data_IF_671496593842
#
_entry.id   IF_671496593842
#
_cell.length_a   1.000
_cell.length_b   1.000
_cell.length_c   1.000
_cell.angle_alpha   90.00
_cell.angle_beta   90.00
_cell.angle_gamma   90.00
#
_symmetry.space_group_name_H-M   'P 1'
#
loop_
_entity.id
_entity.type
_entity.pdbx_description
1 polymer ?
#
# COMPACT_ATOMS: atom_id res chain seq x y z
N UNK A 1 -5.46 2.05 -13.23
CA UNK A 1 -5.70 1.49 -11.82
C UNK A 1 -6.26 0.04 -11.28
N UNK A 2 -7.74 -0.22 -11.94
CA UNK A 2 -8.01 -2.16 -11.89
C UNK A 2 -7.07 -2.60 -12.26
N UNK A 3 -6.14 -2.44 -13.62
CA UNK A 3 -5.22 -3.71 -14.15
C UNK A 3 -4.03 -3.36 -13.19
N UNK A 4 -3.72 -2.51 -11.96
CA UNK A 4 -2.90 -2.67 -10.79
C UNK A 4 -2.90 -3.18 -10.10
N UNK A 5 -4.38 -2.95 -9.62
CA UNK A 5 -5.12 -3.81 -8.67
C UNK A 5 -5.33 -5.21 -8.54
N UNK A 6 -5.39 -5.96 -9.54
CA UNK A 6 -5.01 -7.13 -9.93
C UNK A 6 -3.69 -7.97 -9.74
N UNK A 7 -2.90 -7.21 -10.32
CA UNK A 7 -1.45 -7.55 -9.93
C UNK A 7 -1.18 -7.76 -8.38
N UNK A 8 -1.04 -6.21 -7.61
CA UNK A 8 -1.22 -6.15 -6.26
C UNK A 8 -2.23 -7.22 -5.80
N UNK A 9 -3.15 -7.41 -5.41
CA UNK A 9 -4.01 -8.49 -5.14
C UNK A 9 -3.40 -9.44 -5.26
N UNK A 10 -2.97 -10.44 -7.04
CA UNK A 10 -2.85 -11.65 -7.04
C UNK A 10 -1.65 -12.05 -6.34
N UNK A 11 -0.76 -10.61 -6.17
CA UNK A 11 0.79 -11.03 -5.84
C UNK A 11 0.77 -11.23 -4.45
N UNK A 12 0.41 -10.36 -3.82
CA UNK A 12 0.37 -10.17 -2.16
C UNK A 12 -0.40 -11.15 -1.73
N UNK A 13 -1.35 -11.21 -2.01
CA UNK A 13 -2.46 -12.74 -1.21
C UNK A 13 -1.37 -13.70 -0.94
N UNK A 14 -0.27 -14.05 -1.67
CA UNK A 14 0.39 -15.52 -2.25
C UNK A 14 0.99 -16.07 -1.25
N UNK A 15 1.47 -14.70 -0.26
CA UNK A 15 2.23 -14.77 1.19
C UNK A 15 1.12 -14.55 2.50
N UNK A 16 0.47 -13.42 2.29
CA UNK A 16 0.40 -13.27 3.93
C UNK A 16 -1.66 -12.38 3.04
N UNK A 17 -2.34 -12.31 4.23
CA UNK A 17 -3.57 -11.42 3.72
C UNK A 17 -3.19 -9.77 3.11
N UNK A 18 -4.07 -9.26 1.94
CA UNK A 18 -3.69 -8.30 1.53
C UNK A 18 -4.16 -7.01 2.34
N UNK A 19 -4.81 -7.41 3.69
CA UNK A 19 -5.46 -6.39 4.82
C UNK A 19 -4.57 -6.04 4.80
N UNK A 20 -2.79 -6.42 5.13
CA UNK A 20 -1.53 -5.89 5.46
C UNK A 20 -1.07 -4.56 5.05
N UNK A 21 -0.89 -4.50 3.60
CA UNK A 21 -0.19 -3.51 2.78
C UNK A 21 -1.74 -2.57 2.82
N UNK A 22 -2.94 -2.88 2.49
CA UNK A 22 -4.01 -1.64 2.54
C UNK A 22 -4.61 -1.30 3.78
N UNK A 23 -4.18 -1.95 4.82
CA UNK A 23 -4.49 -1.03 6.07
C UNK A 23 -2.64 -0.60 6.86
N UNK A 24 -2.05 -0.52 6.53
CA UNK A 24 -0.58 0.23 6.54
C UNK A 24 -0.45 1.83 5.50
N UNK A 25 -0.10 2.75 6.46
CA UNK A 25 0.34 3.70 5.39
C UNK A 25 1.51 4.07 5.88
N UNK A 26 2.48 4.49 4.97
CA UNK A 26 3.48 4.34 4.92
C UNK A 26 4.18 5.95 4.29
N UNK A 27 5.40 6.93 4.15
CA UNK A 27 5.45 7.56 3.24
C UNK A 27 6.08 6.80 1.57
N UNK A 28 6.24 7.82 0.61
CA UNK A 28 6.20 7.19 -0.89
C UNK A 28 7.57 6.81 -1.02
N UNK A 29 8.52 6.93 -0.09
CA UNK A 29 10.71 6.38 -0.32
C UNK A 29 10.10 4.85 0.64
N UNK A 30 9.30 5.21 1.80
CA UNK A 30 9.19 3.86 2.82
C UNK A 30 8.02 2.99 1.86
N UNK A 31 7.52 2.83 1.24
CA UNK A 31 6.59 2.21 -0.01
C UNK A 31 7.41 1.74 -1.21
N UNK A 32 8.13 2.42 -1.57
CA UNK A 32 9.02 2.27 -2.68
C UNK A 32 9.84 1.15 -1.89
N UNK A 33 10.66 1.01 -1.12
CA UNK A 33 11.87 0.18 -0.14
C UNK A 33 10.72 -0.87 -0.08
N UNK A 34 9.70 -0.72 0.71
CA UNK A 34 9.08 -1.98 1.25
C UNK A 34 8.38 -2.97 -0.03
N UNK A 35 7.97 -2.49 -1.38
CA UNK A 35 7.60 -3.31 -2.38
C UNK A 35 9.16 -3.88 -3.16
N UNK A 36 10.23 -3.28 -2.63
CA UNK A 36 11.42 -3.97 -3.40
C UNK A 36 11.52 -5.36 -2.08
N UNK A 37 11.42 -4.73 -1.12
CA UNK A 37 12.01 -5.65 0.52
C UNK A 37 10.69 -7.14 -0.27
N UNK A 38 9.40 -6.83 -0.73
CA UNK A 38 8.50 -7.96 -0.44
C UNK A 38 9.12 -8.59 -2.11
N UNK A 39 8.86 -7.81 -3.00
CA UNK A 39 10.12 -8.61 -4.22
C UNK A 39 11.23 -9.40 -4.02
N UNK A 40 12.05 -9.23 -3.12
CA UNK A 40 13.33 -9.93 -2.87
C UNK A 40 12.88 -11.35 -1.66
N UNK A 41 11.95 -11.41 -1.75
CA UNK A 41 11.01 -12.37 -0.76
C UNK A 41 11.44 -13.53 -1.31
N UNK A 42 11.52 -14.63 -0.69
CA UNK A 42 11.43 -16.28 -1.53
C UNK A 42 10.27 -16.40 -1.97
N UNK A 43 10.40 -16.84 -3.43
CA UNK A 43 8.87 -17.23 -3.80
C UNK A 43 8.23 -16.46 -3.86
N UNK A 44 8.64 -14.74 -4.00
CA UNK A 44 7.53 -13.80 -4.27
C UNK A 44 7.22 -14.18 -5.53
N UNK A 45 7.96 -14.03 -6.52
CA UNK A 45 8.02 -14.06 -7.99
C UNK A 45 7.09 -12.79 -8.62
N UNK A 46 7.58 -12.26 -8.03
CA UNK A 46 7.29 -10.54 -8.45
C UNK A 46 8.49 -9.81 -9.41
N UNK A 47 8.10 -9.76 -10.42
CA UNK A 47 9.33 -8.98 -11.22
C UNK A 47 8.99 -7.59 -11.57
N UNK A 48 10.37 -6.83 -11.76
CA UNK A 48 10.22 -5.44 -12.15
C UNK A 48 9.27 -4.80 -12.30
N UNK A 49 8.67 -5.19 -13.46
CA UNK A 49 6.92 -4.61 -14.13
C UNK A 49 5.93 -4.53 -13.22
N UNK A 50 6.08 -5.93 -12.50
CA UNK A 50 4.71 -5.96 -11.51
C UNK A 50 5.19 -5.83 -10.37
N UNK A 51 6.71 -5.25 -9.35
CA UNK A 51 7.00 -4.33 -8.88
C UNK A 51 6.30 -2.87 -8.89
N UNK A 52 7.10 -2.09 -10.28
CA UNK A 52 6.64 -0.96 -10.62
C UNK A 52 4.43 -1.19 -10.15
N UNK A 53 4.18 -1.51 -11.23
CA UNK A 53 2.75 -1.40 -10.84
C UNK A 53 2.22 -1.75 -9.09
N UNK A 54 2.66 -2.45 -8.32
CA UNK A 54 2.34 -2.91 -7.11
C UNK A 54 2.53 -1.45 -6.62
N UNK A 55 3.56 -0.76 -6.72
CA UNK A 55 4.08 0.63 -6.19
C UNK A 55 2.65 1.29 -6.71
N UNK A 56 2.57 1.67 -7.90
CA UNK A 56 1.72 2.63 -8.81
C UNK A 56 0.02 2.22 -7.93
N UNK A 57 -0.39 0.96 -7.84
CA UNK A 57 -1.44 1.14 -7.21
C UNK A 57 -1.33 1.39 -5.62
N UNK A 58 -0.07 1.58 -4.74
CA UNK A 58 -0.31 1.78 -3.60
C UNK A 58 0.01 2.91 -3.50
N UNK A 59 0.70 3.86 -4.45
CA UNK A 59 0.07 5.64 -4.10
C UNK A 59 -0.78 5.93 -4.82
N UNK A 60 -1.74 5.11 -5.52
CA UNK A 60 -3.17 5.48 -5.90
C UNK A 60 -3.69 5.10 -4.20
N UNK A 61 -3.61 4.36 -4.12
CA UNK A 61 -4.21 3.86 -2.85
C UNK A 61 -4.10 5.11 -1.20
N UNK A 62 -2.62 5.39 -1.13
CA UNK A 62 -2.47 6.46 -0.34
C UNK A 62 -3.53 7.51 -0.53
N UNK A 63 -2.86 7.83 -2.14
CA UNK A 63 -3.55 9.54 -2.46
C UNK A 63 -5.01 9.52 -2.75
N UNK A 64 -5.71 8.84 -3.49
CA UNK A 64 -7.05 8.58 -3.86
C UNK A 64 -7.98 7.97 -2.66
N UNK A 65 -7.54 7.08 -2.28
CA UNK A 65 -8.18 6.50 -1.05
C UNK A 65 -7.96 7.00 -0.15
N UNK A 66 -6.97 6.77 0.76
CA UNK A 66 -6.95 6.64 2.34
C UNK A 66 -6.47 8.62 2.21
N UNK A 67 -5.65 9.26 1.81
CA UNK A 67 -5.50 10.74 2.30
C UNK A 67 -6.83 11.34 1.97
N UNK A 68 -8.10 11.10 1.00
CA UNK A 68 -9.25 11.78 0.42
C UNK A 68 -10.26 11.32 1.26
N UNK A 69 -10.50 10.04 1.87
CA UNK A 69 -11.14 9.30 2.89
C UNK A 69 -10.27 8.40 4.17
N UNK A 70 -9.99 9.59 5.33
CA UNK A 70 -9.23 8.63 6.05
C UNK A 70 -10.36 8.13 7.16
N UNK A 71 -11.12 8.78 7.42
CA UNK A 71 -12.17 8.18 8.30
C UNK A 71 -12.82 6.95 8.20
N UNK A 72 -13.11 6.28 6.67
CA UNK A 72 -13.18 5.47 5.81
C UNK A 72 -11.87 3.93 6.56
N UNK A 73 -10.73 4.58 6.33
CA UNK A 73 -9.61 3.90 6.59
C UNK A 73 -9.09 3.88 8.54
N UNK A 74 -9.27 4.59 8.92
CA UNK A 74 -8.70 4.86 10.37
C UNK A 74 -9.62 4.74 11.53
N UNK A 75 -10.78 4.24 11.11
CA UNK A 75 -12.34 4.28 12.28
C UNK A 75 -11.71 4.25 13.37
N UNK A 76 -10.77 3.63 14.32
CA UNK A 76 -10.16 3.87 15.09
C UNK A 76 -9.70 5.06 15.65
N UNK A 77 -9.14 6.05 14.65
CA UNK A 77 -8.77 7.21 14.80
C UNK A 77 -9.23 8.07 15.01
N UNK A 78 -9.10 9.09 16.56
CA UNK A 78 -9.45 10.26 16.41
C UNK A 78 -9.25 11.10 15.20
N UNK A 79 -10.00 12.18 15.41
CA UNK A 79 -9.67 13.25 14.53
C UNK A 79 -7.71 14.56 14.73
N UNK A 80 -7.50 14.42 16.17
CA UNK A 80 -6.46 14.35 16.63
C UNK A 80 -5.11 13.73 15.31
N UNK A 81 -5.07 12.33 16.19
CA UNK A 81 -4.69 11.18 15.69
C UNK A 81 -4.84 11.05 13.74
N UNK A 82 -5.77 11.32 13.40
CA UNK A 82 -5.87 11.45 11.66
C UNK A 82 -5.16 12.49 11.33
N UNK A 83 -5.11 14.30 12.04
CA UNK A 83 -3.94 14.77 11.24
C UNK A 83 -3.05 15.05 11.52
N UNK A 84 -2.38 14.35 12.62
CA UNK A 84 -0.79 14.05 12.69
C UNK A 84 -0.48 12.91 12.12
N UNK A 85 -1.17 11.88 11.37
CA UNK A 85 -1.03 11.02 10.55
C UNK A 85 -0.50 11.56 8.98
N UNK A 86 -1.81 12.61 8.64
CA UNK A 86 -1.43 13.25 7.48
C UNK A 86 -0.18 14.20 7.59
N UNK A 87 0.19 14.91 9.00
CA UNK A 87 1.47 15.43 8.93
C UNK A 87 2.77 15.03 8.59
N UNK A 88 3.03 13.39 8.67
CA UNK A 88 3.80 12.68 8.83
C UNK A 88 3.92 11.72 7.17
N UNK A 89 3.37 12.45 6.60
CA UNK A 89 3.31 11.96 4.64
C UNK A 89 3.70 12.69 3.56
#
# INVERSE_FOLDING_TARGET
>A
MQKSYKVFSGKCSKCHTIARPINTTMTRAEWERYVKRMMHKPNSGINDNQGKQIFEFIMYDETERKAKNPKAFFRALTDEEIQALKAKQ
#
